data_IF_525908321135
#
_entry.id   IF_525908321135
#
_cell.length_a   1.000
_cell.length_b   1.000
_cell.length_c   1.000
_cell.angle_alpha   90.00
_cell.angle_beta   90.00
_cell.angle_gamma   90.00
#
_symmetry.space_group_name_H-M   'P 1'
#
loop_
_entity.id
_entity.type
_entity.pdbx_description
1 polymer ?
#
# COMPACT_ATOMS: atom_id res chain seq x y z
N UNK A 1 13.76 -22.80 36.14
CA UNK A 1 14.84 -21.50 36.20
C UNK A 1 15.84 -21.25 36.55
N UNK A 2 16.79 -21.27 35.87
CA UNK A 2 17.88 -21.48 36.51
C UNK A 2 18.58 -20.66 35.91
N UNK A 3 18.95 -19.80 36.65
CA UNK A 3 19.34 -18.21 35.98
C UNK A 3 21.14 -18.47 35.85
N UNK A 4 21.40 -17.82 34.69
CA UNK A 4 22.66 -17.30 34.62
C UNK A 4 23.58 -16.95 35.60
N UNK A 5 24.22 -17.71 36.18
CA UNK A 5 25.94 -16.99 37.24
C UNK A 5 27.08 -17.30 36.52
N UNK A 6 27.11 -17.86 35.56
CA UNK A 6 28.66 -17.84 34.82
C UNK A 6 29.16 -17.16 34.13
N UNK A 7 28.37 -16.17 33.23
CA UNK A 7 28.51 -15.28 32.15
C UNK A 7 28.43 -13.99 32.82
N UNK A 8 28.90 -12.98 32.99
CA UNK A 8 28.81 -11.83 33.26
C UNK A 8 27.75 -11.01 32.36
N UNK A 9 27.17 -9.76 33.09
CA UNK A 9 26.12 -8.91 32.12
C UNK A 9 26.68 -8.42 31.47
N UNK A 10 27.79 -7.57 31.25
CA UNK A 10 29.15 -7.57 29.98
C UNK A 10 29.22 -8.24 29.23
N UNK A 11 29.49 -9.85 29.18
CA UNK A 11 29.49 -10.83 27.94
C UNK A 11 28.54 -10.66 27.55
N UNK A 12 26.83 -10.65 28.05
CA UNK A 12 25.83 -10.95 27.76
C UNK A 12 25.25 -10.19 26.37
N UNK A 13 25.69 -8.14 27.32
CA UNK A 13 25.46 -6.98 26.30
C UNK A 13 26.50 -7.30 24.99
N UNK A 14 27.88 -7.97 25.25
CA UNK A 14 28.60 -8.16 23.77
C UNK A 14 28.34 -9.27 23.12
N UNK A 15 27.66 -10.40 23.53
CA UNK A 15 27.35 -11.15 22.84
C UNK A 15 25.52 -10.87 22.42
N UNK A 16 25.07 -10.02 22.56
CA UNK A 16 23.93 -9.11 21.77
C UNK A 16 24.65 -8.42 20.42
N UNK A 17 25.48 -7.79 20.99
CA UNK A 17 25.77 -6.76 20.19
C UNK A 17 26.66 -7.68 18.69
N UNK A 18 27.40 -8.78 19.06
CA UNK A 18 27.61 -9.34 18.15
C UNK A 18 26.59 -10.17 17.19
N UNK A 19 25.39 -10.93 17.79
CA UNK A 19 24.22 -11.20 16.97
C UNK A 19 23.40 -10.00 16.04
N UNK A 20 23.05 -8.89 16.66
CA UNK A 20 22.56 -8.22 15.90
C UNK A 20 23.80 -7.74 14.81
N UNK A 21 24.67 -7.39 15.05
CA UNK A 21 25.41 -6.66 13.63
C UNK A 21 25.82 -7.79 12.62
N UNK A 22 26.09 -8.77 13.18
CA UNK A 22 26.07 -10.39 12.27
C UNK A 22 24.81 -10.36 11.34
N UNK A 23 23.57 -10.26 11.89
CA UNK A 23 22.11 -10.38 11.63
C UNK A 23 22.23 -9.34 10.73
N UNK A 24 22.34 -8.18 10.66
CA UNK A 24 22.53 -6.71 10.12
C UNK A 24 23.47 -7.03 8.53
N UNK A 25 24.32 -7.98 8.98
CA UNK A 25 25.54 -8.29 7.67
C UNK A 25 24.72 -8.65 6.73
N UNK A 26 23.81 -10.15 7.41
CA UNK A 26 22.66 -11.07 6.57
C UNK A 26 21.93 -10.62 5.66
N UNK A 27 21.04 -9.41 6.33
CA UNK A 27 19.84 -8.68 5.42
C UNK A 27 20.61 -7.80 4.64
N UNK A 28 21.75 -6.95 4.75
CA UNK A 28 22.86 -6.17 3.74
C UNK A 28 23.20 -6.73 2.58
N UNK A 29 23.69 -8.03 2.91
CA UNK A 29 24.09 -8.99 2.00
C UNK A 29 22.87 -9.38 0.71
N UNK A 30 22.10 -9.75 1.57
CA UNK A 30 20.85 -10.25 0.59
C UNK A 30 20.21 -8.61 -0.01
N UNK A 31 20.42 -7.99 0.73
CA UNK A 31 19.33 -6.32 -0.31
C UNK A 31 20.62 -6.01 -1.10
N UNK A 32 21.84 -6.44 -1.41
CA UNK A 32 22.85 -6.41 -2.51
C UNK A 32 23.98 -4.96 -1.58
N UNK A 33 23.90 -4.90 -1.10
CA UNK A 33 24.92 -4.28 -0.10
C UNK A 33 26.18 -4.97 0.26
N UNK A 34 26.83 -5.29 -0.62
CA UNK A 34 27.79 -6.48 -0.31
C UNK A 34 29.14 -5.91 0.26
N UNK A 35 28.93 -4.41 -0.27
CA UNK A 35 30.67 -3.47 0.63
C UNK A 35 30.38 -3.32 2.06
N UNK A 36 29.47 -2.97 2.22
CA UNK A 36 29.17 -2.68 3.97
C UNK A 36 28.71 -4.29 5.13
N UNK A 37 28.10 -4.94 4.10
CA UNK A 37 28.25 -6.33 4.88
C UNK A 37 29.44 -6.73 4.69
N UNK A 38 30.31 -6.91 3.96
CA UNK A 38 31.81 -7.01 3.90
C UNK A 38 32.49 -6.42 5.24
N UNK A 39 32.18 -4.88 4.94
CA UNK A 39 32.98 -4.14 6.50
C UNK A 39 32.98 -4.56 7.52
N UNK A 40 31.03 -5.12 7.79
CA UNK A 40 31.16 -5.53 9.30
C UNK A 40 31.50 -7.12 9.37
N UNK A 41 31.53 -7.94 8.53
CA UNK A 41 32.09 -8.97 8.59
C UNK A 41 33.53 -9.34 8.56
N UNK A 42 34.40 -8.59 8.42
CA UNK A 42 35.78 -8.50 8.27
C UNK A 42 36.55 -7.81 9.15
N UNK A 43 36.20 -6.78 9.57
CA UNK A 43 35.91 -5.04 10.42
C UNK A 43 35.61 -5.10 11.67
N UNK A 44 34.29 -4.99 11.94
CA UNK A 44 33.43 -5.12 13.42
C UNK A 44 33.41 -6.28 14.08
N UNK A 45 33.02 -7.41 13.11
CA UNK A 45 32.68 -8.52 14.10
C UNK A 45 34.13 -9.16 14.45
N UNK A 46 35.26 -9.70 13.95
CA UNK A 46 36.20 -9.91 14.67
C UNK A 46 36.91 -9.34 15.43
N UNK A 47 36.77 -7.66 16.05
CA UNK A 47 37.00 -6.91 17.37
C UNK A 47 35.97 -7.27 18.30
N UNK A 48 34.80 -7.28 18.41
CA UNK A 48 33.68 -7.53 18.49
C UNK A 48 33.81 -9.00 19.39
N UNK A 49 33.81 -10.12 18.59
CA UNK A 49 34.41 -11.91 19.39
C UNK A 49 35.21 -11.30 20.14
N UNK A 50 36.77 -11.32 19.75
CA UNK A 50 38.05 -10.91 20.49
C UNK A 50 37.53 -10.09 21.77
N UNK A 51 36.48 -9.47 22.05
CA UNK A 51 36.16 -8.51 23.12
C UNK A 51 35.69 -9.80 23.94
N UNK A 52 34.22 -10.10 23.01
CA UNK A 52 33.71 -11.27 24.01
C UNK A 52 34.54 -12.00 25.04
N UNK A 53 35.18 -12.92 23.82
CA UNK A 53 35.67 -13.78 24.84
C UNK A 53 36.81 -13.92 25.42
N UNK A 54 37.23 -12.76 25.66
CA UNK A 54 38.38 -12.11 26.78
C UNK A 54 37.51 -12.14 27.66
N UNK A 55 35.82 -11.64 27.74
CA UNK A 55 35.25 -11.77 29.22
C UNK A 55 34.48 -12.96 29.61
N UNK A 56 34.80 -14.08 28.71
CA UNK A 56 34.25 -15.48 29.26
C UNK A 56 35.32 -15.91 30.32
N UNK A 57 34.34 -16.79 31.00
CA UNK A 57 35.08 -17.43 32.10
C UNK A 57 36.19 -18.74 31.11
N UNK A 58 37.20 -19.04 32.00
CA UNK A 58 38.31 -20.49 31.06
C UNK A 58 37.31 -21.69 30.90
N UNK A 59 36.36 -21.75 31.62
CA UNK A 59 35.42 -22.95 31.36
C UNK A 59 34.86 -22.98 30.45
N UNK A 60 34.32 -21.56 29.81
CA UNK A 60 33.68 -21.48 28.28
C UNK A 60 34.29 -21.26 27.21
N UNK A 61 35.39 -21.02 27.42
CA UNK A 61 36.26 -20.46 26.32
C UNK A 61 36.14 -21.34 25.25
N UNK A 62 36.47 -22.50 26.23
CA UNK A 62 36.36 -24.11 25.10
C UNK A 62 35.25 -24.46 24.13
N UNK A 63 33.93 -24.15 24.65
CA UNK A 63 32.59 -24.06 23.57
C UNK A 63 32.45 -22.55 22.85
N UNK A 64 32.75 -21.56 23.24
CA UNK A 64 32.61 -20.12 22.41
C UNK A 64 32.98 -20.89 21.12
N UNK A 65 33.66 -21.41 20.34
CA UNK A 65 33.94 -21.57 19.01
C UNK A 65 32.26 -22.09 18.38
N UNK A 66 32.00 -23.19 19.05
CA UNK A 66 30.64 -23.87 18.66
C UNK A 66 29.55 -22.98 19.12
N UNK A 67 29.57 -22.42 20.00
CA UNK A 67 28.23 -21.45 20.26
C UNK A 67 28.22 -20.11 18.94
N UNK A 68 29.32 -19.35 18.26
CA UNK A 68 29.61 -18.78 17.38
C UNK A 68 28.93 -19.52 16.44
N UNK A 69 29.34 -20.46 15.93
CA UNK A 69 28.90 -21.57 14.80
C UNK A 69 27.87 -21.73 14.98
N UNK A 70 26.91 -22.27 15.84
CA UNK A 70 25.59 -22.21 16.08
C UNK A 70 24.53 -21.05 15.70
N UNK A 71 25.35 -20.10 16.51
CA UNK A 71 24.55 -18.38 16.31
C UNK A 71 24.70 -18.16 15.08
N UNK A 72 25.46 -18.19 14.16
CA UNK A 72 25.93 -17.80 13.13
C UNK A 72 24.78 -18.72 12.08
N UNK A 73 24.64 -19.61 12.23
CA UNK A 73 24.22 -20.69 11.24
C UNK A 73 22.60 -20.35 12.08
N UNK A 74 22.28 -20.10 13.09
CA UNK A 74 20.96 -20.03 13.53
C UNK A 74 19.84 -18.54 12.54
N UNK A 75 21.17 -17.79 12.69
CA UNK A 75 21.07 -15.69 11.87
C UNK A 75 20.59 -15.96 10.52
N UNK A 76 21.66 -16.69 10.47
CA UNK A 76 21.58 -16.59 8.73
C UNK A 76 20.17 -17.40 8.04
N UNK A 77 20.06 -18.48 8.94
CA UNK A 77 18.63 -19.16 8.59
C UNK A 77 17.66 -18.67 8.63
N UNK A 78 17.23 -17.67 9.63
CA UNK A 78 16.23 -16.67 10.23
C UNK A 78 16.06 -15.65 9.04
N UNK A 79 17.20 -14.71 9.05
CA UNK A 79 17.02 -13.86 8.14
C UNK A 79 16.79 -14.69 6.27
N UNK A 80 17.19 -15.70 6.03
CA UNK A 80 16.68 -16.46 4.64
C UNK A 80 15.13 -17.46 4.96
N UNK A 81 14.76 -16.85 5.95
CA UNK A 81 13.60 -17.59 5.90
C UNK A 81 12.81 -16.30 6.04
N UNK A 82 12.86 -15.38 6.68
CA UNK A 82 12.46 -13.46 6.56
C UNK A 82 12.32 -13.29 5.20
N UNK A 83 13.12 -13.45 4.41
CA UNK A 83 13.30 -12.97 3.01
C UNK A 83 12.13 -13.45 2.11
N UNK A 84 12.16 -15.16 2.76
CA UNK A 84 11.30 -15.83 1.59
C UNK A 84 9.80 -15.39 1.96
N UNK A 85 9.68 -15.18 2.95
CA UNK A 85 8.29 -14.70 3.69
C UNK A 85 7.91 -13.80 2.83
N UNK A 86 8.89 -12.88 3.18
CA UNK A 86 8.56 -11.33 2.26
C UNK A 86 8.27 -11.13 1.20
N UNK A 87 9.14 -12.47 0.39
CA UNK A 87 8.79 -12.12 -1.28
C UNK A 87 7.53 -12.85 -1.40
N UNK A 88 6.89 -13.62 -0.88
CA UNK A 88 5.81 -14.26 -1.07
C UNK A 88 4.74 -13.51 -0.60
N UNK A 89 4.93 -12.48 0.46
CA UNK A 89 4.37 -11.55 0.78
C UNK A 89 3.98 -10.42 -0.33
N UNK A 90 4.86 -10.18 -1.13
CA UNK A 90 4.98 -8.99 -1.93
C UNK A 90 4.06 -9.73 -3.53
N UNK A 91 4.49 -11.30 -3.51
CA UNK A 91 4.13 -11.97 -4.75
C UNK A 91 2.24 -11.82 -4.43
N UNK A 92 2.08 -12.36 -3.56
CA UNK A 92 0.58 -12.07 -3.02
C UNK A 92 -0.09 -11.15 -3.38
N UNK A 93 0.69 -10.00 -2.55
CA UNK A 93 -0.11 -8.49 -2.93
C UNK A 93 -0.22 -8.28 -4.51
N UNK A 94 1.07 -8.35 -5.32
CA UNK A 94 0.96 -8.08 -6.42
C UNK A 94 0.02 -8.91 -7.31
N UNK A 95 -0.50 -9.90 -7.03
CA UNK A 95 -1.22 -10.92 -7.85
C UNK A 95 -2.45 -10.97 -7.81
N UNK A 96 -2.97 -11.19 -6.25
CA UNK A 96 -4.04 -11.19 -6.32
C UNK A 96 -4.47 -9.72 -5.73
N UNK A 97 -4.19 -9.43 -4.25
CA UNK A 97 -4.14 -7.79 -3.54
C UNK A 97 -4.86 -7.34 -4.71
N UNK A 98 -3.73 -6.21 -5.48
CA UNK A 98 -4.02 -4.85 -5.79
C UNK A 98 -4.88 -5.34 -7.28
N UNK A 99 -4.98 -6.48 -8.00
CA UNK A 99 -5.76 -6.51 -8.97
C UNK A 99 -7.53 -6.87 -8.24
N UNK A 100 -7.35 -7.20 -7.06
CA UNK A 100 -9.15 -7.11 -6.52
C UNK A 100 -9.24 -6.11 -6.08
N UNK A 101 -8.52 -5.08 -5.72
CA UNK A 101 -9.08 -3.78 -5.38
C UNK A 101 -9.21 -2.76 -7.08
N UNK A 102 -8.36 -2.63 -7.08
CA UNK A 102 -8.49 -2.47 -8.68
C UNK A 102 -9.65 -2.47 -9.60
N UNK A 103 -10.14 -3.87 -9.48
CA UNK A 103 -11.94 -4.07 -9.86
C UNK A 103 -12.91 -3.81 -8.93
N UNK A 104 -12.78 -4.26 -8.13
CA UNK A 104 -13.68 -2.63 -6.89
C UNK A 104 -13.63 -1.55 -7.13
N UNK A 105 -12.74 -1.05 -7.58
CA UNK A 105 -12.38 0.35 -7.76
C UNK A 105 -13.14 0.74 -9.15
N UNK A 106 -12.99 0.18 -9.81
CA UNK A 106 -13.37 0.05 -11.19
C UNK A 106 -14.63 -0.09 -11.45
N UNK A 107 -15.31 -1.07 -10.27
CA UNK A 107 -17.11 -1.62 -10.18
C UNK A 107 -17.10 -0.47 -10.19
N UNK A 108 -16.90 0.21 -8.72
CA UNK A 108 -17.33 1.11 -8.19
C UNK A 108 -17.28 2.58 -8.90
N UNK A 109 -16.67 2.88 -9.96
CA UNK A 109 -17.19 4.06 -10.68
C UNK A 109 -18.23 3.77 -11.79
N UNK A 110 -17.62 2.46 -12.32
CA UNK A 110 -18.98 2.06 -13.36
C UNK A 110 -20.90 2.12 -12.84
N UNK A 111 -20.46 2.11 -11.61
CA UNK A 111 -21.86 2.14 -10.68
C UNK A 111 -22.35 3.41 -10.41
N UNK A 112 -21.47 4.32 -10.31
CA UNK A 112 -21.25 6.11 -9.94
C UNK A 112 -21.82 6.65 -11.74
N UNK A 113 -21.33 6.21 -12.48
CA UNK A 113 -21.58 6.53 -13.94
C UNK A 113 -22.50 6.16 -14.20
N UNK A 114 -23.19 5.02 -13.91
CA UNK A 114 -24.30 4.04 -14.84
C UNK A 114 -25.84 4.99 -14.12
N UNK A 115 -25.47 5.55 -12.93
CA UNK A 115 -26.62 5.74 -12.23
C UNK A 115 -26.74 7.31 -12.76
N UNK A 116 -25.55 7.82 -12.60
CA UNK A 116 -25.55 9.26 -12.92
C UNK A 116 -26.48 9.43 -14.77
N UNK A 117 -26.24 8.75 -15.15
CA UNK A 117 -26.83 8.54 -16.84
C UNK A 117 -28.53 7.99 -16.56
N UNK A 118 -28.72 7.21 -15.69
CA UNK A 118 -30.35 7.15 -15.61
C UNK A 118 -30.58 8.38 -14.85
N UNK A 119 -30.42 8.82 -14.45
CA UNK A 119 -30.82 9.94 -13.17
C UNK A 119 -30.72 11.22 -14.42
N UNK A 120 -29.78 11.37 -15.79
CA UNK A 120 -30.19 12.35 -16.39
C UNK A 120 -31.14 11.93 -17.22
N UNK A 121 -31.27 10.28 -17.46
CA UNK A 121 -32.42 9.75 -18.80
C UNK A 121 -34.20 10.63 -18.30
N UNK A 122 -33.80 9.77 -16.75
CA UNK A 122 -35.30 10.29 -15.70
C UNK A 122 -35.44 11.43 -16.19
N UNK A 123 -34.38 12.48 -15.37
CA UNK A 123 -35.07 13.77 -15.78
C UNK A 123 -35.24 14.40 -16.68
N UNK A 124 -34.70 14.17 -17.89
CA UNK A 124 -35.14 14.76 -19.41
C UNK A 124 -36.60 13.14 -19.60
N UNK A 125 -36.80 12.91 -19.27
CA UNK A 125 -38.54 11.92 -19.23
C UNK A 125 -39.27 12.74 -18.64
N UNK A 126 -39.12 13.25 -17.39
CA UNK A 126 -39.78 13.93 -16.32
C UNK A 126 -39.84 15.20 -16.81
N UNK A 127 -38.72 16.14 -17.98
CA UNK A 127 -38.77 17.35 -18.36
C UNK A 127 -39.75 16.82 -20.10
N UNK A 128 -39.59 16.31 -20.42
CA UNK A 128 -40.50 15.67 -21.49
C UNK A 128 -41.59 15.93 -20.93
N UNK A 129 -42.02 15.45 -20.06
CA UNK A 129 -43.70 15.07 -19.25
C UNK A 129 -44.10 16.44 -18.97
N UNK A 130 -43.35 17.47 -18.77
CA UNK A 130 -43.57 18.61 -18.35
C UNK A 130 -43.84 19.60 -19.52
N UNK A 131 -43.41 19.15 -20.71
CA UNK A 131 -43.45 20.10 -21.79
C UNK A 131 -44.41 19.25 -22.71
N UNK A 132 -45.50 19.55 -22.63
CA UNK A 132 -46.44 20.76 -22.55
C UNK A 132 -48.01 20.36 -22.64
N UNK A 133 -48.76 21.68 -21.79
CA UNK A 133 -50.10 21.67 -22.37
C UNK A 133 -50.32 23.49 -22.65
N UNK A 134 -49.61 24.14 -23.46
CA UNK A 134 -49.43 25.53 -23.41
C UNK A 134 -49.47 26.22 -24.68
N UNK A 135 -48.44 25.28 -26.01
CA UNK A 135 -48.51 25.60 -27.09
C UNK A 135 -49.90 25.15 -28.36
N UNK A 136 -50.59 25.69 -27.31
CA UNK A 136 -51.85 26.40 -28.77
C UNK A 136 -52.18 27.52 -27.72
N UNK A 137 -51.66 28.43 -28.44
CA UNK A 137 -52.33 29.84 -28.63
C UNK A 137 -51.01 30.83 -28.78
N UNK A 138 -51.43 32.05 -30.07
CA UNK A 138 -50.76 33.07 -30.22
C UNK A 138 -49.52 32.97 -30.83
N UNK A 139 -49.23 33.36 -31.97
CA UNK A 139 -48.46 34.63 -32.81
C UNK A 139 -48.49 35.89 -31.81
N UNK A 140 -47.67 36.34 -31.68
CA UNK A 140 -47.43 37.67 -31.32
C UNK A 140 -45.88 38.35 -30.66
N UNK A 141 -45.57 39.18 -31.54
CA UNK A 141 -44.07 39.74 -31.70
C UNK A 141 -43.98 40.01 -30.49
N UNK A 142 -42.58 40.37 -29.30
CA UNK A 142 -42.20 41.15 -29.36
C UNK A 142 -40.93 41.30 -28.62
N UNK A 143 -39.66 41.50 -29.01
CA UNK A 143 -38.26 41.68 -28.43
C UNK A 143 -38.32 42.53 -27.49
N UNK A 144 -37.63 41.63 -26.26
CA UNK A 144 -36.55 42.56 -25.27
C UNK A 144 -35.62 41.76 -24.46
N UNK A 145 -34.60 41.57 -24.42
CA UNK A 145 -33.58 41.72 -23.91
C UNK A 145 -33.27 40.98 -22.27
N UNK A 146 -32.75 39.57 -21.95
CA UNK A 146 -31.93 39.59 -21.06
C UNK A 146 -30.83 38.82 -21.46
N UNK A 147 -29.91 39.43 -21.14
CA UNK A 147 -28.41 39.36 -21.36
C UNK A 147 -28.31 37.70 -20.13
N UNK A 148 -28.03 36.38 -20.22
CA UNK A 148 -27.95 35.07 -19.88
C UNK A 148 -26.86 34.64 -20.88
N UNK A 149 -25.68 34.83 -21.30
CA UNK A 149 -24.35 34.46 -21.76
C UNK A 149 -24.89 32.69 -21.52
N UNK A 150 -25.49 31.93 -21.86
CA UNK A 150 -25.39 30.36 -22.52
C UNK A 150 -24.73 30.71 -23.83
N UNK A 151 -23.34 30.77 -23.85
CA UNK A 151 -23.14 30.10 -24.93
C UNK A 151 -23.66 29.50 -25.71
N UNK A 152 -24.49 29.41 -26.70
CA UNK A 152 -25.02 28.64 -27.61
C UNK A 152 -24.32 27.87 -28.65
N UNK A 153 -23.99 27.21 -28.05
CA UNK A 153 -22.98 26.10 -29.09
C UNK A 153 -23.71 25.32 -30.20
N UNK A 154 -23.37 26.11 -31.57
CA UNK A 154 -24.34 25.49 -32.82
C UNK A 154 -23.94 23.67 -32.93
N UNK A 155 -25.24 23.28 -33.12
CA UNK A 155 -25.33 22.13 -32.91
C UNK A 155 -24.16 20.97 -33.98
N UNK A 156 -24.01 21.40 -35.41
CA UNK A 156 -22.38 21.05 -35.72
C UNK A 156 -21.30 21.69 -35.53
N UNK A 157 -20.68 22.34 -34.51
CA UNK A 157 -19.28 22.14 -33.33
C UNK A 157 -19.70 21.10 -32.13
N UNK A 158 -19.51 19.87 -32.58
CA UNK A 158 -19.06 18.66 -31.73
C UNK A 158 -18.25 18.70 -30.83
N UNK A 159 -16.57 19.19 -31.02
CA UNK A 159 -15.63 19.40 -30.68
C UNK A 159 -15.94 20.55 -29.26
N UNK A 160 -16.81 21.90 -29.03
CA UNK A 160 -17.14 22.61 -28.24
C UNK A 160 -18.03 21.96 -27.27
N UNK A 161 -18.75 21.36 -27.70
CA UNK A 161 -20.15 20.56 -26.66
C UNK A 161 -19.08 19.56 -26.27
N UNK A 162 -18.21 18.61 -26.47
CA UNK A 162 -17.23 17.63 -25.84
C UNK A 162 -16.60 18.49 -24.85
N UNK A 163 -15.48 19.86 -25.16
CA UNK A 163 -14.77 20.52 -23.86
C UNK A 163 -15.89 21.28 -22.81
N UNK A 164 -16.90 21.96 -23.19
CA UNK A 164 -17.98 22.05 -22.67
C UNK A 164 -18.77 21.31 -20.68
N UNK A 165 -18.69 20.06 -21.77
CA UNK A 165 -18.80 18.53 -20.92
C UNK A 165 -17.77 18.04 -19.88
N UNK A 166 -16.77 18.28 -20.35
CA UNK A 166 -15.43 17.63 -19.97
C UNK A 166 -15.39 18.93 -18.85
N UNK A 167 -15.34 20.13 -18.83
CA UNK A 167 -14.86 20.95 -17.95
C UNK A 167 -15.68 21.06 -16.29
N UNK A 168 -17.50 20.64 -16.97
CA UNK A 168 -18.04 20.90 -15.82
C UNK A 168 -18.16 19.38 -14.67
N UNK A 169 -17.92 18.32 -15.23
CA UNK A 169 -17.53 16.90 -14.68
C UNK A 169 -16.95 17.21 -13.75
N UNK A 170 -15.41 17.75 -14.53
CA UNK A 170 -14.28 17.66 -13.67
C UNK A 170 -14.19 18.16 -12.29
N UNK A 171 -14.58 19.13 -11.82
CA UNK A 171 -14.63 19.82 -10.64
C UNK A 171 -15.17 19.64 -9.44
N UNK A 172 -16.69 18.67 -9.91
CA UNK A 172 -17.53 18.04 -8.98
C UNK A 172 -16.92 16.74 -8.19
N UNK A 173 -16.48 15.81 -9.43
CA UNK A 173 -15.51 14.82 -9.05
C UNK A 173 -14.68 14.81 -8.39
N UNK A 174 -13.55 16.27 -8.23
CA UNK A 174 -12.55 16.17 -7.34
C UNK A 174 -12.66 16.21 -6.06
N UNK A 175 -14.34 16.97 -5.79
CA UNK A 175 -14.36 17.54 -4.18
C UNK A 175 -15.26 15.62 -3.30
N UNK A 176 -15.17 14.62 -4.24
CA UNK A 176 -16.54 13.76 -3.93
C UNK A 176 -15.61 12.16 -3.80
N UNK A 177 -14.19 12.61 -3.40
CA UNK A 177 -13.07 11.69 -2.83
C UNK A 177 -13.77 11.02 -1.18
N UNK A 178 -13.91 10.13 -1.09
CA UNK A 178 -14.31 9.37 0.33
C UNK A 178 -12.49 9.78 1.33
N UNK A 179 -13.27 9.66 2.82
CA UNK A 179 -11.96 10.07 3.76
C UNK A 179 -11.73 8.91 3.81
N UNK A 180 -10.22 8.18 3.49
CA UNK A 180 -9.22 6.54 4.11
C UNK A 180 -10.17 6.29 5.11
N UNK A 181 -11.16 6.14 5.88
CA UNK A 181 -11.32 5.52 7.37
C UNK A 181 -12.13 4.37 6.80
N UNK A 182 -12.73 4.65 5.61
CA UNK A 182 -14.00 3.68 4.90
C UNK A 182 -13.39 2.64 3.99
N UNK A 183 -12.07 3.21 3.71
CA UNK A 183 -11.56 2.30 2.70
C UNK A 183 -10.47 0.80 3.70
N UNK A 184 -10.07 1.86 4.88
CA UNK A 184 -9.60 0.81 6.36
C UNK A 184 -10.68 -0.25 6.42
N UNK A 185 -11.73 0.16 6.87
CA UNK A 185 -13.10 -0.66 7.20
C UNK A 185 -13.61 -1.43 6.49
N UNK A 186 -12.95 -1.65 5.26
CA UNK A 186 -13.47 -2.81 3.92
C UNK A 186 -12.11 -3.97 3.78
N UNK A 187 -11.26 -3.41 4.36
CA UNK A 187 -9.97 -4.40 4.24
C UNK A 187 -10.16 -5.19 5.73
N UNK A 188 -10.81 -4.90 7.02
CA UNK A 188 -10.56 -5.73 8.43
C UNK A 188 -12.10 -6.60 7.41
N UNK A 189 -12.94 -6.21 6.77
CA UNK A 189 -14.16 -7.51 6.27
C UNK A 189 -13.52 -8.49 5.43
N UNK A 190 -12.58 -8.39 4.88
CA UNK A 190 -11.96 -9.31 4.21
C UNK A 190 -11.29 -9.86 4.91
N UNK A 191 -11.78 -11.81 5.93
CA UNK A 191 -11.29 -12.46 6.18
C UNK A 191 -9.79 -12.74 6.03
N UNK A 192 -9.18 -12.36 6.93
CA UNK A 192 -7.88 -12.72 6.74
C UNK A 192 -7.35 -13.98 7.09
N UNK A 193 -7.78 -14.50 8.83
CA UNK A 193 -8.40 -15.56 9.13
C UNK A 193 -8.48 -16.65 8.11
N UNK A 194 -9.05 -16.73 7.14
CA UNK A 194 -9.94 -18.20 6.39
C UNK A 194 -8.18 -18.73 5.46
N UNK A 195 -7.25 -17.76 5.36
CA UNK A 195 -6.02 -18.41 4.46
C UNK A 195 -4.85 -18.69 5.25
N UNK A 196 -4.50 -19.02 6.82
CA UNK A 196 -3.80 -19.51 7.84
C UNK A 196 -4.10 -20.86 7.29
N UNK A 197 -5.50 -21.60 7.90
CA UNK A 197 -5.57 -23.22 8.00
C UNK A 197 -5.83 -23.88 7.10
N UNK A 198 -5.21 -23.32 5.67
CA UNK A 198 -5.35 -24.25 4.28
C UNK A 198 -4.17 -24.38 4.16
N UNK A 199 -2.87 -25.03 4.75
CA UNK A 199 -1.39 -25.57 4.21
C UNK A 199 -0.49 -26.26 4.94
#
# INVERSE_FOLDING_TARGET
MIASTKVTEQAENRWAKIVERFRAACVLYKEGDESESRRIIKEELPALIRSWIKLLPSSLKNDAKADLRDMFNREQSIVDQGIRLRNVYRDTLIRQIIPQVEEQVAAKYREIYSNEQRRQILAHQDGAARSQPWLQAAASESQLNRKSETETIAIDDVSSIIDAVQRSNSEDLAMSVLPLKEIVGSISNAQVSDLIEQR
#
